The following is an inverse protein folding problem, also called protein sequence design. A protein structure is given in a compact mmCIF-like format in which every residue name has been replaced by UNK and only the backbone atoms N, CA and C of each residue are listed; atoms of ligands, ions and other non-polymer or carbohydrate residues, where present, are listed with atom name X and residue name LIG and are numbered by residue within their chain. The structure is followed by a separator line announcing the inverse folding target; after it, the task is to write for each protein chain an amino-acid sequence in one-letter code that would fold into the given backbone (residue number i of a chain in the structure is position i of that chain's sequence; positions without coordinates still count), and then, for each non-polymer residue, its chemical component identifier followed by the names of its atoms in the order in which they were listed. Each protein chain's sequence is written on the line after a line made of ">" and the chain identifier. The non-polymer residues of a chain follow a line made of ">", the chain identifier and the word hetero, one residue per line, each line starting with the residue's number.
data_IF_595938759953
#
_entry.id   IF_595938759953
#
_cell.length_a   1.000
_cell.length_b   1.000
_cell.length_c   1.000
_cell.angle_alpha   90.00
_cell.angle_beta   90.00
_cell.angle_gamma   90.00
#
_symmetry.space_group_name_H-M   'P 1'
#
loop_
_entity.id
_entity.type
_entity.pdbx_description
1 polymer ?
2 water ?
#
# COMPACT_ATOMS: atom_id res chain seq x y z
N UNK A 2 -10.71 10.61 -3.53
CA UNK A 2 -9.93 9.96 -2.44
C UNK A 2 -9.06 8.83 -2.97
N UNK A 3 -7.78 8.87 -2.62
CA UNK A 3 -6.82 7.85 -3.03
C UNK A 3 -6.49 6.96 -1.84
N UNK A 4 -7.21 7.16 -0.74
CA UNK A 4 -6.99 6.38 0.47
C UNK A 4 -7.08 4.88 0.19
N UNK A 5 -6.12 4.12 0.70
CA UNK A 5 -6.12 2.66 0.53
C UNK A 5 -6.01 2.22 -0.93
N UNK A 6 -5.42 3.05 -1.77
CA UNK A 6 -5.28 2.72 -3.19
C UNK A 6 -3.82 2.71 -3.62
N UNK A 7 -3.54 1.98 -4.69
CA UNK A 7 -2.19 1.95 -5.26
C UNK A 7 -2.21 3.02 -6.35
N UNK A 8 -1.22 3.90 -6.30
CA UNK A 8 -1.10 4.99 -7.27
C UNK A 8 0.27 4.93 -7.94
N UNK A 9 0.38 5.54 -9.12
CA UNK A 9 1.62 5.49 -9.89
C UNK A 9 2.10 6.89 -10.24
N UNK A 10 3.41 7.12 -10.09
CA UNK A 10 4.01 8.41 -10.41
C UNK A 10 3.96 8.70 -11.91
N UNK A 11 3.46 9.87 -12.26
CA UNK A 11 3.37 10.26 -13.66
C UNK A 11 4.60 11.08 -14.05
N UNK A 12 5.35 11.52 -13.04
CA UNK A 12 6.55 12.31 -13.24
C UNK A 12 7.51 12.02 -12.11
N UNK A 13 8.80 12.31 -12.29
CA UNK A 13 9.76 12.07 -11.21
C UNK A 13 9.63 13.24 -10.25
N UNK A 14 10.23 13.12 -9.08
CA UNK A 14 10.18 14.20 -8.11
C UNK A 14 11.38 14.12 -7.20
N UNK A 15 11.97 15.28 -6.89
CA UNK A 15 13.11 15.35 -5.99
C UNK A 15 12.59 16.09 -4.76
N UNK A 16 12.78 15.49 -3.58
CA UNK A 16 12.27 16.07 -2.35
C UNK A 16 12.91 17.40 -1.97
N UNK A 17 12.15 18.20 -1.24
CA UNK A 17 12.66 19.44 -0.68
C UNK A 17 13.54 18.94 0.48
N UNK A 18 14.81 19.35 0.54
CA UNK A 18 15.66 18.89 1.64
C UNK A 18 15.11 19.21 3.03
N UNK A 19 15.36 18.31 3.97
CA UNK A 19 14.93 18.45 5.36
C UNK A 19 13.44 18.35 5.61
N UNK A 20 12.74 17.68 4.70
CA UNK A 20 11.32 17.44 4.86
C UNK A 20 11.20 15.93 4.83
N UNK A 21 9.99 15.41 5.01
CA UNK A 21 9.83 13.97 4.94
C UNK A 21 9.17 13.54 3.65
N UNK A 22 9.34 14.40 2.65
CA UNK A 22 8.87 14.08 1.32
C UNK A 22 9.88 13.05 0.85
N UNK A 23 9.48 12.20 -0.09
CA UNK A 23 10.42 11.24 -0.62
C UNK A 23 10.61 11.51 -2.11
N UNK A 24 11.82 11.28 -2.58
CA UNK A 24 12.10 11.45 -4.00
C UNK A 24 11.67 10.17 -4.70
N UNK A 25 11.27 10.26 -5.96
CA UNK A 25 10.83 9.07 -6.67
C UNK A 25 10.99 9.22 -8.17
N UNK A 26 10.86 8.09 -8.85
CA UNK A 26 10.99 8.04 -10.30
C UNK A 26 9.66 7.91 -10.97
N UNK A 27 9.59 8.36 -12.22
CA UNK A 27 8.33 8.21 -12.94
C UNK A 27 8.08 6.70 -12.99
N UNK A 28 6.83 6.29 -12.81
CA UNK A 28 6.53 4.88 -12.85
C UNK A 28 6.51 4.18 -11.50
N UNK A 29 7.11 4.81 -10.49
CA UNK A 29 7.10 4.21 -9.16
C UNK A 29 5.67 4.06 -8.68
N UNK A 30 5.40 3.01 -7.91
CA UNK A 30 4.06 2.83 -7.40
C UNK A 30 4.07 2.98 -5.89
N UNK A 31 2.93 3.40 -5.33
CA UNK A 31 2.82 3.67 -3.90
C UNK A 31 1.47 3.23 -3.36
N UNK A 32 1.42 2.98 -2.06
CA UNK A 32 0.16 2.66 -1.40
C UNK A 32 -0.10 3.88 -0.51
N UNK A 33 -1.29 4.45 -0.62
CA UNK A 33 -1.66 5.62 0.16
C UNK A 33 -2.18 5.25 1.55
N UNK A 34 -1.52 5.76 2.59
CA UNK A 34 -1.93 5.46 3.97
C UNK A 34 -2.75 6.56 4.64
N UNK A 35 -2.42 7.81 4.33
CA UNK A 35 -3.11 8.96 4.89
C UNK A 35 -3.22 10.05 3.82
N UNK A 36 -4.37 10.70 3.76
CA UNK A 36 -4.57 11.78 2.82
C UNK A 36 -4.69 13.05 3.65
N UNK A 37 -3.76 13.98 3.45
CA UNK A 37 -3.81 15.23 4.21
C UNK A 37 -4.68 16.22 3.40
N UNK A 38 -5.31 17.18 4.08
CA UNK A 38 -6.20 18.12 3.40
C UNK A 38 -5.59 19.18 2.48
N UNK A 39 -4.46 18.88 1.86
CA UNK A 39 -3.81 19.84 0.96
C UNK A 39 -3.29 19.14 -0.30
N UNK A 40 -3.61 17.86 -0.43
CA UNK A 40 -3.16 17.12 -1.59
C UNK A 40 -1.99 16.21 -1.26
N UNK A 41 -1.28 16.50 -0.18
CA UNK A 41 -0.16 15.65 0.19
C UNK A 41 -0.68 14.40 0.87
N UNK A 42 0.11 13.33 0.77
CA UNK A 42 -0.29 12.04 1.32
C UNK A 42 0.88 11.29 1.91
N UNK A 43 0.63 10.51 2.96
CA UNK A 43 1.67 9.69 3.57
C UNK A 43 1.51 8.35 2.86
N UNK A 44 2.60 7.85 2.29
CA UNK A 44 2.56 6.64 1.49
C UNK A 44 3.79 5.76 1.66
N UNK A 45 3.74 4.59 1.02
CA UNK A 45 4.90 3.71 0.96
C UNK A 45 5.21 3.56 -0.53
N UNK A 46 6.48 3.76 -0.90
CA UNK A 46 6.93 3.57 -2.27
C UNK A 46 7.21 2.06 -2.33
N UNK A 47 6.48 1.36 -3.20
CA UNK A 47 6.59 -0.09 -3.31
C UNK A 47 7.93 -0.60 -3.84
N UNK A 48 8.67 0.25 -4.53
CA UNK A 48 9.96 -0.17 -5.05
C UNK A 48 11.04 -0.09 -3.97
N UNK A 49 11.08 1.03 -3.26
CA UNK A 49 12.09 1.26 -2.23
C UNK A 49 11.68 0.86 -0.82
N UNK A 50 10.38 0.65 -0.61
CA UNK A 50 9.84 0.29 0.70
C UNK A 50 9.98 1.42 1.72
N UNK A 51 10.21 2.63 1.23
CA UNK A 51 10.33 3.75 2.13
C UNK A 51 8.98 4.44 2.31
N UNK A 52 8.76 4.99 3.50
CA UNK A 52 7.53 5.72 3.78
C UNK A 52 7.86 7.19 3.68
N UNK A 53 6.89 7.97 3.25
CA UNK A 53 7.10 9.40 3.12
C UNK A 53 5.93 10.12 2.51
N UNK A 54 6.09 11.43 2.33
CA UNK A 54 5.04 12.26 1.76
C UNK A 54 5.20 12.43 0.26
N UNK A 55 4.10 12.33 -0.47
CA UNK A 55 4.09 12.61 -1.90
C UNK A 55 2.80 13.38 -2.16
N UNK A 56 2.76 14.12 -3.26
CA UNK A 56 1.57 14.91 -3.56
C UNK A 56 0.71 14.24 -4.62
N UNK A 57 -0.60 14.32 -4.43
CA UNK A 57 -1.55 13.66 -5.34
C UNK A 57 -1.48 14.11 -6.79
N UNK A 58 -1.06 15.35 -7.02
CA UNK A 58 -0.99 15.87 -8.38
C UNK A 58 0.00 15.10 -9.24
N UNK A 59 0.96 14.45 -8.61
CA UNK A 59 1.98 13.71 -9.36
C UNK A 59 1.70 12.22 -9.56
N UNK A 60 0.52 11.75 -9.16
CA UNK A 60 0.21 10.33 -9.34
C UNK A 60 -1.19 10.09 -9.91
N UNK A 61 -1.42 8.86 -10.39
CA UNK A 61 -2.72 8.43 -10.91
C UNK A 61 -3.03 7.05 -10.30
N UNK A 62 -4.30 6.77 -10.06
CA UNK A 62 -4.68 5.47 -9.50
C UNK A 62 -4.55 4.41 -10.59
N UNK A 63 -3.96 3.26 -10.24
CA UNK A 63 -3.81 2.18 -11.22
C UNK A 63 -4.48 0.87 -10.81
N UNK A 64 -5.10 0.84 -9.63
CA UNK A 64 -5.74 -0.37 -9.18
C UNK A 64 -4.78 -1.45 -8.70
N UNK A 65 -5.33 -2.63 -8.43
CA UNK A 65 -4.58 -3.79 -7.94
C UNK A 65 -3.74 -4.51 -8.99
N UNK B 5 10.07 -11.89 1.88
CA UNK B 5 9.10 -12.76 1.12
C UNK B 5 8.67 -13.90 2.03
N UNK B 6 7.78 -13.59 2.95
CA UNK B 6 7.31 -14.58 3.90
C UNK B 6 5.82 -14.82 3.76
N UNK B 7 5.37 -15.91 4.36
CA UNK B 7 3.97 -16.27 4.32
C UNK B 7 3.35 -15.88 5.67
N UNK B 8 2.16 -15.30 5.63
CA UNK B 8 1.44 -14.96 6.86
C UNK B 8 0.05 -15.57 6.74
N UNK B 9 -0.60 -15.78 7.88
CA UNK B 9 -1.91 -16.41 7.91
C UNK B 9 -2.96 -15.54 8.59
N UNK B 10 -4.16 -15.49 8.02
CA UNK B 10 -5.24 -14.70 8.61
C UNK B 10 -5.76 -15.39 9.88
N UNK B 11 -5.91 -14.62 10.95
CA UNK B 11 -6.43 -15.18 12.20
C UNK B 11 -7.93 -14.93 12.30
N UNK B 12 -8.41 -14.00 11.50
CA UNK B 12 -9.83 -13.63 11.43
C UNK B 12 -10.13 -13.21 10.00
N UNK B 13 -11.41 -13.22 9.61
CA UNK B 13 -11.79 -12.83 8.25
C UNK B 13 -11.80 -11.30 8.11
N UNK B 14 -11.95 -10.81 6.89
CA UNK B 14 -11.96 -9.38 6.64
C UNK B 14 -12.71 -9.09 5.36
N UNK B 15 -13.55 -8.06 5.39
CA UNK B 15 -14.28 -7.62 4.22
C UNK B 15 -13.65 -6.29 3.80
N UNK B 16 -13.15 -6.25 2.58
CA UNK B 16 -12.50 -5.05 2.06
C UNK B 16 -13.40 -3.81 2.06
N UNK B 17 -12.76 -2.65 2.18
CA UNK B 17 -13.48 -1.38 2.12
C UNK B 17 -13.78 -1.21 0.62
N UNK B 18 -15.05 -0.97 0.25
CA UNK B 18 -15.42 -0.81 -1.16
C UNK B 18 -14.62 0.24 -1.91
N UNK B 19 -14.42 -0.02 -3.20
CA UNK B 19 -13.70 0.87 -4.10
C UNK B 19 -12.29 1.24 -3.68
N UNK B 20 -11.60 0.32 -3.02
CA UNK B 20 -10.21 0.55 -2.62
C UNK B 20 -9.43 -0.62 -3.18
N UNK B 21 -8.14 -0.69 -2.87
CA UNK B 21 -7.35 -1.79 -3.38
C UNK B 21 -7.11 -2.86 -2.33
N UNK B 22 -7.98 -2.86 -1.32
CA UNK B 22 -7.94 -3.87 -0.28
C UNK B 22 -8.57 -5.13 -0.86
N UNK B 23 -8.24 -6.27 -0.25
CA UNK B 23 -8.81 -7.54 -0.68
C UNK B 23 -9.46 -8.20 0.54
N UNK B 24 -10.52 -8.95 0.30
CA UNK B 24 -11.21 -9.63 1.39
C UNK B 24 -10.56 -10.99 1.61
N UNK B 25 -10.69 -11.53 2.81
CA UNK B 25 -10.12 -12.83 3.09
C UNK B 25 -10.83 -13.55 4.24
N UNK B 26 -10.46 -14.81 4.42
CA UNK B 26 -11.05 -15.67 5.45
C UNK B 26 -10.00 -16.12 6.45
N UNK B 27 -10.44 -16.49 7.64
CA UNK B 27 -9.49 -17.00 8.62
C UNK B 27 -8.80 -18.21 8.01
N UNK B 28 -7.49 -18.30 8.17
CA UNK B 28 -6.76 -19.42 7.62
C UNK B 28 -6.13 -19.16 6.28
N UNK B 29 -6.56 -18.10 5.60
CA UNK B 29 -5.96 -17.78 4.30
C UNK B 29 -4.47 -17.50 4.47
N UNK B 30 -3.70 -17.93 3.49
CA UNK B 30 -2.26 -17.74 3.48
C UNK B 30 -1.93 -16.66 2.47
N UNK B 31 -1.01 -15.78 2.84
CA UNK B 31 -0.61 -14.69 1.95
C UNK B 31 0.90 -14.63 1.84
N UNK B 32 1.38 -14.14 0.70
CA UNK B 32 2.81 -13.92 0.56
C UNK B 32 2.94 -12.40 0.67
N UNK B 33 3.82 -11.95 1.56
CA UNK B 33 4.04 -10.52 1.77
C UNK B 33 5.02 -9.96 0.75
N UNK B 34 4.58 -8.97 -0.03
CA UNK B 34 5.46 -8.35 -1.02
C UNK B 34 6.12 -7.10 -0.45
N UNK B 35 5.39 -6.38 0.39
CA UNK B 35 5.88 -5.15 1.00
C UNK B 35 5.27 -5.03 2.38
N UNK B 36 6.08 -4.67 3.36
CA UNK B 36 5.62 -4.47 4.72
C UNK B 36 4.77 -3.20 4.86
N UNK B 37 5.11 -2.18 4.08
CA UNK B 37 4.40 -0.88 4.12
C UNK B 37 4.53 -0.26 5.51
N UNK B 38 3.65 0.68 5.82
CA UNK B 38 3.64 1.32 7.12
C UNK B 38 3.05 0.30 8.09
N UNK B 39 3.33 0.44 9.38
CA UNK B 39 2.77 -0.50 10.35
C UNK B 39 1.26 -0.40 10.27
N UNK B 40 0.59 -1.55 10.21
CA UNK B 40 -0.86 -1.57 10.13
C UNK B 40 -1.39 -2.07 8.79
N UNK B 41 -0.52 -2.08 7.78
CA UNK B 41 -0.91 -2.50 6.43
C UNK B 41 0.14 -3.41 5.83
N UNK B 42 -0.25 -4.15 4.80
CA UNK B 42 0.69 -5.01 4.08
C UNK B 42 0.21 -5.14 2.64
N UNK B 43 1.14 -5.27 1.70
CA UNK B 43 0.80 -5.46 0.28
C UNK B 43 1.15 -6.93 0.07
N UNK B 44 0.15 -7.71 -0.31
CA UNK B 44 0.31 -9.15 -0.40
C UNK B 44 -0.43 -9.80 -1.55
N UNK B 45 -0.25 -11.11 -1.64
CA UNK B 45 -1.00 -11.93 -2.58
C UNK B 45 -1.63 -13.03 -1.74
N UNK B 46 -2.95 -13.14 -1.84
CA UNK B 46 -3.70 -14.18 -1.14
C UNK B 46 -3.51 -15.41 -2.03
N UNK B 47 -2.88 -16.45 -1.50
CA UNK B 47 -2.63 -17.65 -2.29
C UNK B 47 -3.88 -18.41 -2.74
N UNK B 48 -4.96 -18.35 -1.97
CA UNK B 48 -6.19 -19.04 -2.34
C UNK B 48 -6.89 -18.39 -3.52
N UNK B 49 -7.02 -17.07 -3.48
CA UNK B 49 -7.71 -16.35 -4.55
C UNK B 49 -6.79 -15.86 -5.66
N UNK B 50 -5.49 -15.89 -5.38
CA UNK B 50 -4.45 -15.43 -6.30
C UNK B 50 -4.59 -13.93 -6.55
N UNK B 51 -5.21 -13.23 -5.61
CA UNK B 51 -5.41 -11.79 -5.71
C UNK B 51 -4.31 -11.02 -5.00
N UNK B 52 -3.79 -9.98 -5.66
CA UNK B 52 -2.79 -9.14 -5.04
C UNK B 52 -3.53 -7.93 -4.49
N UNK B 53 -3.22 -7.53 -3.27
CA UNK B 53 -3.91 -6.39 -2.71
C UNK B 53 -3.44 -5.97 -1.34
N UNK B 54 -4.16 -5.01 -0.79
CA UNK B 54 -3.85 -4.44 0.50
C UNK B 54 -4.63 -5.12 1.62
N UNK B 55 -3.95 -5.44 2.71
CA UNK B 55 -4.64 -6.04 3.86
C UNK B 55 -4.24 -5.34 5.15
N UNK B 56 -5.07 -5.52 6.18
CA UNK B 56 -4.84 -4.97 7.51
C UNK B 56 -3.91 -5.94 8.23
N UNK B 57 -2.76 -5.43 8.64
CA UNK B 57 -1.74 -6.23 9.30
C UNK B 57 -2.10 -6.92 10.62
N UNK B 58 -2.99 -6.31 11.40
CA UNK B 58 -3.34 -6.91 12.69
C UNK B 58 -4.20 -8.16 12.60
N UNK B 59 -4.67 -8.48 11.40
CA UNK B 59 -5.49 -9.67 11.21
C UNK B 59 -4.71 -10.88 10.71
N UNK B 60 -3.39 -10.76 10.62
CA UNK B 60 -2.57 -11.87 10.15
C UNK B 60 -1.41 -12.13 11.11
N UNK B 61 -0.92 -13.36 11.11
CA UNK B 61 0.17 -13.76 11.98
C UNK B 61 1.28 -14.47 11.22
N UNK B 62 2.47 -14.48 11.79
CA UNK B 62 3.59 -15.16 11.18
C UNK B 62 3.32 -16.66 11.27
N UNK B 63 3.84 -17.42 10.31
CA UNK B 63 3.64 -18.87 10.30
C UNK B 63 4.96 -19.59 10.59
N UNK B 64 4.91 -20.77 11.00
#
# INVERSE_FOLDING_TARGET
>A
GSHMRRRVRAILPYTKVPDTDEISFLKGDMFIVHNELEDGWMWVTNLRTDEQGLIVEDLVEEVGR
>B
GSHXRRRVRAILPYTKVPDTDEISFLKGDMFIVHNELEDGWMWVTNLRTDEQGLIVEDLVEEVGR
#
